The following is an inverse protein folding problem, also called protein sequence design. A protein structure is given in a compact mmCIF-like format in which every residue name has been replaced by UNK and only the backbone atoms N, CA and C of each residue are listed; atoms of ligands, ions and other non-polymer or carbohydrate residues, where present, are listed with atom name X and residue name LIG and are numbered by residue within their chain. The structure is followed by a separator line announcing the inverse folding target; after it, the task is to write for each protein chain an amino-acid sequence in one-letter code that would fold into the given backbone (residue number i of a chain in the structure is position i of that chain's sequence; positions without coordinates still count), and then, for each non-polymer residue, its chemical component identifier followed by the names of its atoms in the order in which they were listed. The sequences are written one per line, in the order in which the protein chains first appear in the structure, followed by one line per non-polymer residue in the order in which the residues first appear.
data_IF_345703405351
#
_entry.id   IF_345703405351
#
_cell.length_a   1.000
_cell.length_b   1.000
_cell.length_c   1.000
_cell.angle_alpha   90.00
_cell.angle_beta   90.00
_cell.angle_gamma   90.00
#
_symmetry.space_group_name_H-M   'P 1'
#
loop_
_entity.id
_entity.type
_entity.pdbx_description
1 polymer ?
#
# COMPACT_ATOMS: atom_id res chain seq x y z
N UNK A 1 -38.03 -48.68 38.50
CA UNK A 1 -38.85 -48.09 37.21
C UNK A 1 -38.20 -47.48 36.21
N UNK A 2 -37.93 -48.71 34.84
CA UNK A 2 -38.52 -49.26 33.87
C UNK A 2 -38.06 -47.81 32.80
N UNK A 3 -36.90 -48.56 32.15
CA UNK A 3 -36.20 -48.66 30.71
C UNK A 3 -36.82 -47.31 29.54
N UNK A 4 -36.07 -47.21 28.80
CA UNK A 4 -35.72 -46.32 27.70
C UNK A 4 -36.16 -46.31 26.35
N UNK A 5 -36.34 -45.51 25.82
CA UNK A 5 -37.29 -45.35 24.26
C UNK A 5 -36.26 -45.03 22.94
N UNK A 6 -35.65 -45.92 22.14
CA UNK A 6 -34.93 -45.76 21.11
C UNK A 6 -35.51 -45.38 20.12
N UNK A 7 -35.60 -44.00 19.35
CA UNK A 7 -35.60 -43.63 18.35
C UNK A 7 -34.58 -43.34 17.31
N UNK A 8 -33.59 -44.32 16.08
CA UNK A 8 -34.14 -43.84 14.85
C UNK A 8 -32.83 -43.28 14.34
N UNK A 9 -31.87 -43.94 13.77
CA UNK A 9 -31.21 -43.64 13.07
C UNK A 9 -31.28 -42.83 11.50
N UNK A 10 -31.82 -41.89 10.86
CA UNK A 10 -32.05 -42.13 9.53
C UNK A 10 -30.57 -41.19 9.09
N UNK A 11 -29.77 -41.90 8.13
CA UNK A 11 -28.71 -41.84 7.41
C UNK A 11 -29.64 -41.13 6.16
N UNK A 12 -29.47 -39.84 6.30
CA UNK A 12 -29.91 -38.93 4.79
C UNK A 12 -28.03 -38.82 4.14
N UNK A 13 -27.85 -39.93 3.42
CA UNK A 13 -26.46 -39.72 2.49
C UNK A 13 -27.11 -38.83 1.73
N UNK A 14 -26.44 -37.76 1.60
CA UNK A 14 -26.01 -36.07 0.98
C UNK A 14 -25.47 -36.81 -0.21
N UNK A 15 -25.39 -37.69 -1.22
CA UNK A 15 -24.37 -37.69 -2.37
C UNK A 15 -23.91 -35.82 -3.03
N UNK A 16 -22.41 -35.84 -2.75
CA UNK A 16 -22.33 -34.60 -3.31
C UNK A 16 -21.80 -34.68 -4.49
N UNK A 17 -22.52 -33.94 -5.43
CA UNK A 17 -22.39 -34.16 -7.36
C UNK A 17 -21.35 -33.05 -7.30
N UNK A 18 -20.06 -33.50 -7.31
CA UNK A 18 -18.87 -32.29 -7.72
C UNK A 18 -19.39 -31.75 -9.17
N UNK A 19 -19.93 -30.54 -9.03
CA UNK A 19 -19.97 -29.75 -10.47
C UNK A 19 -18.59 -29.19 -11.01
N UNK A 20 -17.34 -29.61 -11.75
CA UNK A 20 -16.51 -29.03 -11.77
C UNK A 20 -16.74 -28.11 -13.33
N UNK A 21 -16.97 -26.39 -12.98
CA UNK A 21 -16.83 -25.78 -13.94
C UNK A 21 -15.78 -24.98 -14.08
N UNK A 22 -14.96 -25.52 -14.99
CA UNK A 22 -13.41 -24.78 -14.71
C UNK A 22 -13.28 -23.65 -16.57
N UNK A 23 -13.68 -22.58 -15.25
CA UNK A 23 -13.58 -21.07 -16.03
C UNK A 23 -12.02 -21.07 -16.60
N UNK A 24 -11.71 -20.77 -17.66
CA UNK A 24 -9.99 -20.83 -18.22
C UNK A 24 -9.89 -19.36 -17.75
N UNK A 25 -9.03 -19.11 -16.08
CA UNK A 25 -7.90 -18.13 -16.37
C UNK A 25 -6.78 -18.11 -17.43
N UNK A 26 -7.48 -17.35 -18.53
CA UNK A 26 -5.73 -16.91 -19.74
C UNK A 26 -5.02 -16.21 -18.71
N UNK A 27 -3.69 -16.86 -18.14
CA UNK A 27 -2.45 -16.25 -18.20
C UNK A 27 -1.98 -15.68 -19.56
N UNK A 28 -2.40 -14.20 -19.38
CA UNK A 28 -1.09 -13.32 -20.51
C UNK A 28 -0.04 -12.97 -20.06
N UNK A 29 0.58 -14.42 -20.64
CA UNK A 29 2.19 -13.88 -20.51
C UNK A 29 2.90 -13.08 -21.10
N UNK A 30 2.46 -11.76 -20.43
CA UNK A 30 3.75 -10.31 -20.62
C UNK A 30 4.99 -11.06 -20.95
N UNK A 31 5.62 -11.22 -21.80
CA UNK A 31 6.45 -11.31 -22.48
C UNK A 31 7.47 -9.99 -22.00
N UNK A 32 8.65 -10.29 -20.85
CA UNK A 32 9.15 -8.98 -20.86
C UNK A 32 10.29 -9.18 -22.17
N UNK A 33 10.16 -7.75 -22.73
CA UNK A 33 11.27 -7.97 -23.47
C UNK A 33 12.60 -7.28 -22.97
N UNK A 34 13.85 -8.25 -23.58
CA UNK A 34 15.08 -8.49 -22.24
C UNK A 34 15.41 -7.50 -23.54
N UNK A 35 16.28 -5.71 -23.02
CA UNK A 35 16.85 -5.31 -23.48
C UNK A 35 17.48 -4.40 -22.58
N UNK A 36 19.00 -5.39 -22.13
CA UNK A 36 19.92 -5.02 -21.42
C UNK A 36 20.96 -4.11 -22.73
N UNK A 37 20.43 -2.74 -22.33
CA UNK A 37 21.58 -1.81 -22.73
C UNK A 37 22.06 -0.79 -22.03
N UNK A 38 23.16 -0.69 -21.60
CA UNK A 38 23.98 0.39 -20.98
C UNK A 38 23.77 1.25 -19.73
N UNK A 39 24.12 1.05 -18.91
CA UNK A 39 24.13 1.77 -17.61
C UNK A 39 24.98 3.37 -18.26
N UNK A 40 25.04 4.08 -18.67
CA UNK A 40 25.21 5.76 -18.66
C UNK A 40 25.09 6.66 -19.73
N UNK A 41 23.74 7.32 -19.45
CA UNK A 41 23.20 8.67 -20.26
C UNK A 41 22.19 8.56 -19.13
N UNK A 42 22.12 10.18 -18.88
CA UNK A 42 20.70 11.01 -18.21
C UNK A 42 19.14 10.81 -19.17
N UNK A 43 19.00 9.53 -19.25
CA UNK A 43 17.60 9.08 -20.16
C UNK A 43 16.58 9.62 -19.61
N UNK A 44 16.53 10.78 -19.42
CA UNK A 44 15.25 11.33 -18.99
C UNK A 44 14.32 11.13 -19.86
N UNK A 45 13.24 10.23 -19.74
CA UNK A 45 12.43 9.51 -20.52
C UNK A 45 10.99 11.31 -20.48
N UNK A 46 11.14 11.53 -21.47
CA UNK A 46 10.43 12.33 -22.10
C UNK A 46 8.53 12.62 -21.23
N UNK A 47 8.11 13.60 -20.85
CA UNK A 47 7.08 13.57 -19.90
C UNK A 47 5.87 13.49 -20.63
N UNK A 48 5.46 12.27 -22.31
CA UNK A 48 4.55 12.49 -22.88
C UNK A 48 4.07 10.93 -22.58
N UNK A 49 5.67 10.29 -22.23
CA UNK A 49 5.81 8.78 -21.83
C UNK A 49 4.84 8.28 -20.63
N UNK A 50 4.87 9.52 -19.81
CA UNK A 50 4.39 9.00 -18.12
C UNK A 50 2.77 8.86 -17.98
N UNK A 51 2.02 8.27 -17.89
CA UNK A 51 0.49 8.14 -17.43
C UNK A 51 0.28 9.44 -16.87
N UNK A 52 -0.93 9.81 -17.40
CA UNK A 52 -2.04 11.13 -16.65
C UNK A 52 -1.93 10.93 -15.39
N UNK A 53 -3.16 9.86 -14.89
CA UNK A 53 -2.81 9.81 -13.57
C UNK A 53 -1.23 9.90 -12.75
N UNK A 54 -0.25 9.13 -12.88
CA UNK A 54 0.95 9.41 -12.41
C UNK A 54 1.17 10.77 -12.30
N UNK A 55 1.25 11.63 -13.51
CA UNK A 55 1.73 13.28 -13.50
C UNK A 55 0.62 13.60 -12.64
N UNK A 56 -0.33 13.22 -12.68
CA UNK A 56 -1.61 14.37 -12.07
C UNK A 56 -1.31 14.04 -10.03
N UNK A 57 -0.60 12.55 -10.05
CA UNK A 57 -0.33 12.75 -8.66
C UNK A 57 0.65 13.31 -8.19
N UNK A 58 1.92 13.30 -9.14
CA UNK A 58 3.06 14.06 -8.50
C UNK A 58 2.94 15.39 -8.43
N UNK A 59 1.81 15.69 -8.92
CA UNK A 59 1.69 17.32 -8.94
C UNK A 59 1.03 17.80 -7.79
N UNK A 60 0.22 16.74 -7.38
CA UNK A 60 -0.52 16.98 -6.23
C UNK A 60 0.65 16.88 -4.53
N UNK A 61 1.78 16.19 -5.11
CA UNK A 61 2.16 15.61 -4.23
C UNK A 61 3.66 17.04 -3.92
N UNK A 62 4.05 17.27 -5.20
CA UNK A 62 4.66 18.97 -5.29
C UNK A 62 3.98 20.14 -4.97
N UNK A 63 2.96 20.03 -4.49
CA UNK A 63 2.36 21.05 -3.72
C UNK A 63 2.69 21.14 -2.01
N UNK A 64 2.51 19.96 -1.41
CA UNK A 64 3.13 20.06 -0.52
C UNK A 64 4.93 19.66 0.15
N UNK A 65 5.30 19.74 -0.91
CA UNK A 65 6.84 19.51 -0.60
C UNK A 65 7.47 20.18 0.79
N UNK A 66 7.20 21.37 0.33
CA UNK A 66 7.88 22.34 1.78
C UNK A 66 7.26 21.54 3.17
N UNK A 67 6.65 20.94 3.27
CA UNK A 67 5.78 20.56 4.71
C UNK A 67 6.96 19.10 4.94
N UNK A 68 6.95 18.11 3.85
CA UNK A 68 7.53 16.95 3.63
C UNK A 68 8.58 17.52 4.00
N UNK A 69 9.75 17.98 3.32
CA UNK A 69 10.93 18.61 3.37
C UNK A 69 11.27 19.07 4.83
N UNK A 70 10.49 19.97 5.88
CA UNK A 70 10.68 20.73 7.23
C UNK A 70 10.42 19.36 7.74
N UNK A 71 9.85 18.54 7.66
CA UNK A 71 9.74 17.34 8.94
C UNK A 71 11.06 16.46 8.20
N UNK A 72 11.35 15.86 7.29
CA UNK A 72 12.44 15.04 6.74
C UNK A 72 14.02 15.44 7.02
N UNK A 73 14.00 16.97 7.46
CA UNK A 73 15.41 17.97 7.57
C UNK A 73 15.15 17.86 9.10
N UNK A 74 13.89 17.79 9.97
CA UNK A 74 13.87 17.20 11.63
C UNK A 74 13.93 16.37 11.90
N UNK A 75 13.74 15.39 11.08
CA UNK A 75 14.17 13.71 11.75
C UNK A 75 14.92 12.92 10.98
N UNK A 76 16.30 13.65 10.28
CA UNK A 76 16.87 12.71 9.46
C UNK A 76 16.45 12.26 8.55
N UNK A 77 15.45 11.74 7.96
CA UNK A 77 15.10 11.02 6.59
C UNK A 77 15.33 11.82 5.40
N UNK A 78 15.60 10.72 4.50
CA UNK A 78 15.65 11.13 3.14
C UNK A 78 14.60 11.95 2.12
N UNK A 79 15.00 13.09 1.92
CA UNK A 79 13.27 13.21 1.11
C UNK A 79 12.86 12.48 -0.29
N UNK A 80 13.57 12.11 -0.56
CA UNK A 80 13.04 10.88 -1.96
C UNK A 80 12.41 10.04 -1.45
N UNK A 81 13.15 9.31 0.13
CA UNK A 81 12.03 8.28 0.53
C UNK A 81 10.91 8.67 1.00
N UNK A 82 10.19 9.53 1.79
CA UNK A 82 9.28 10.26 2.11
C UNK A 82 8.58 10.72 0.94
N UNK A 83 9.00 11.39 -0.11
CA UNK A 83 8.61 11.56 -1.20
C UNK A 83 7.53 10.39 -2.36
N UNK A 84 8.84 9.30 -2.34
CA UNK A 84 8.25 7.79 -2.80
C UNK A 84 7.32 7.33 -1.92
N UNK A 85 7.09 7.63 -0.54
CA UNK A 85 5.88 6.56 0.12
C UNK A 85 4.79 7.16 0.16
N UNK A 86 4.87 9.11 -0.02
CA UNK A 86 3.62 9.71 -0.14
C UNK A 86 3.31 9.35 -1.17
N UNK A 87 3.32 9.07 -2.41
CA UNK A 87 3.38 8.99 -3.69
C UNK A 87 2.68 7.83 -3.68
N UNK A 88 3.13 6.67 -3.09
CA UNK A 88 2.76 5.59 -3.17
C UNK A 88 0.88 4.94 -1.82
N UNK A 89 1.77 5.69 -0.97
CA UNK A 89 0.22 5.72 0.20
C UNK A 89 -1.23 6.47 -0.22
N UNK A 90 -1.21 7.57 -1.03
CA UNK A 90 -1.91 8.55 -1.31
C UNK A 90 -2.10 9.15 -2.82
N UNK A 91 -0.79 9.25 -3.35
CA UNK A 91 -0.91 9.84 -4.33
C UNK A 91 -0.89 11.73 -4.34
N UNK A 92 -0.69 11.90 -2.96
CA UNK A 92 -0.91 13.12 -2.32
C UNK A 92 -2.45 13.63 -2.04
N UNK A 93 -3.01 12.68 -1.69
CA UNK A 93 -4.53 13.23 -1.40
C UNK A 93 -4.72 13.42 -0.07
N UNK A 94 -4.70 14.19 0.62
CA UNK A 94 -5.15 14.65 1.99
C UNK A 94 -6.61 13.96 2.68
N UNK A 95 -7.62 13.86 1.58
CA UNK A 95 -9.10 13.44 1.84
C UNK A 95 -8.88 12.08 1.86
N UNK A 96 -8.17 11.30 1.78
CA UNK A 96 -7.96 9.62 0.95
C UNK A 96 -8.18 9.11 2.63
N UNK A 97 -8.80 7.72 2.71
CA UNK A 97 -9.07 7.25 4.09
C UNK A 97 -9.74 5.60 3.46
N UNK A 98 -8.74 4.59 4.43
CA UNK A 98 -8.99 3.63 3.27
C UNK A 98 -9.90 2.36 4.35
N UNK A 99 -10.28 1.44 3.72
CA UNK A 99 -11.91 0.73 4.97
C UNK A 99 -10.91 -0.15 5.95
N UNK A 100 -10.17 0.11 6.35
CA UNK A 100 -9.49 -0.11 7.77
C UNK A 100 -9.28 1.12 8.99
N UNK A 101 -9.27 2.13 7.95
CA UNK A 101 -8.98 3.32 8.91
C UNK A 101 -8.16 4.61 8.70
N UNK A 102 -7.15 4.14 7.54
CA UNK A 102 -5.90 4.76 7.34
C UNK A 102 -5.99 5.90 6.87
N UNK A 103 -5.45 7.15 7.06
CA UNK A 103 -5.83 8.30 6.75
C UNK A 103 -4.62 9.32 6.35
N UNK A 104 -5.03 10.08 5.21
CA UNK A 104 -4.29 11.16 5.02
C UNK A 104 -3.17 11.12 3.86
N UNK A 105 -2.37 11.87 3.17
CA UNK A 105 -1.33 11.45 2.93
C UNK A 105 -0.13 10.55 3.12
N UNK A 106 0.11 10.25 4.15
CA UNK A 106 0.72 8.74 4.37
C UNK A 106 -0.46 7.79 5.10
N UNK A 107 -1.75 7.95 5.13
CA UNK A 107 -1.97 6.83 5.02
C UNK A 107 -1.72 6.16 6.85
N UNK A 108 -1.68 6.94 7.59
CA UNK A 108 -1.20 7.04 9.19
C UNK A 108 -2.85 6.34 9.75
N UNK A 109 -2.53 5.56 10.47
CA UNK A 109 -4.02 4.93 11.32
C UNK A 109 -3.99 5.53 12.21
N UNK A 110 -5.14 5.97 13.37
CA UNK A 110 -5.44 6.76 13.58
C UNK A 110 -4.52 6.26 15.76
N UNK A 111 -4.31 5.21 15.72
CA UNK A 111 -3.58 4.60 17.34
C UNK A 111 -2.35 5.80 16.87
N UNK A 112 -1.43 5.00 15.74
CA UNK A 112 -0.60 5.46 15.52
C UNK A 112 0.18 6.95 15.55
N UNK A 113 -1.10 7.60 14.68
CA UNK A 113 -1.17 9.05 14.80
C UNK A 113 -1.21 9.78 16.66
N UNK A 114 -1.79 9.05 16.86
CA UNK A 114 -1.97 9.02 18.74
C UNK A 114 -0.84 9.23 19.45
N UNK A 115 -0.09 7.96 19.13
CA UNK A 115 1.05 7.31 19.76
C UNK A 115 2.35 8.32 19.77
N UNK A 116 2.25 9.14 18.46
CA UNK A 116 3.36 9.89 17.72
C UNK A 116 3.06 11.42 18.44
N UNK A 117 2.21 11.84 18.77
CA UNK A 117 2.22 13.42 19.75
C UNK A 117 2.70 14.17 18.57
N UNK A 118 2.15 14.63 17.39
CA UNK A 118 2.04 15.68 16.00
C UNK A 118 0.70 16.10 15.79
N UNK A 119 1.23 16.90 14.78
CA UNK A 119 0.01 17.97 14.78
C UNK A 119 -0.33 17.84 13.35
N UNK A 120 0.18 17.31 12.71
CA UNK A 120 -0.22 17.05 11.01
C UNK A 120 0.34 15.48 10.47
N UNK A 121 -0.61 15.01 9.44
CA UNK A 121 -0.21 13.65 9.14
C UNK A 121 0.73 13.18 8.35
N UNK A 122 1.09 14.22 7.10
CA UNK A 122 3.06 14.68 7.01
C UNK A 122 3.87 14.18 7.95
N UNK A 123 3.49 15.05 8.97
CA UNK A 123 4.95 15.16 10.18
C UNK A 123 4.56 13.13 10.95
N UNK A 124 3.68 12.79 11.50
CA UNK A 124 3.79 11.71 11.96
C UNK A 124 3.94 10.16 10.46
N UNK A 125 3.44 10.38 9.67
CA UNK A 125 4.47 9.90 8.29
C UNK A 125 5.17 9.77 8.28
N UNK A 126 6.59 11.33 8.34
CA UNK A 126 8.00 11.35 7.93
C UNK A 126 8.36 10.86 9.50
N UNK A 127 7.85 11.40 10.52
CA UNK A 127 8.81 10.20 11.74
C UNK A 127 8.76 9.11 12.01
N UNK A 128 7.39 8.52 11.58
CA UNK A 128 7.40 6.94 11.87
C UNK A 128 8.36 6.34 10.66
N UNK A 129 8.42 6.84 9.60
CA UNK A 129 9.29 6.24 8.41
C UNK A 129 11.10 6.74 9.15
N UNK A 130 11.31 7.63 9.49
CA UNK A 130 12.36 7.92 10.39
C UNK A 130 12.67 7.10 11.53
N UNK A 131 11.57 6.55 12.70
CA UNK A 131 11.83 5.37 13.35
C UNK A 131 12.12 4.12 12.84
N UNK A 132 11.50 3.66 11.45
CA UNK A 132 11.54 2.68 10.85
C UNK A 132 13.14 2.43 10.36
N UNK A 133 13.48 2.92 9.91
CA UNK A 133 14.45 3.30 9.13
C UNK A 133 15.80 3.03 10.11
N UNK A 134 15.81 4.06 11.03
CA UNK A 134 16.55 3.99 12.72
C UNK A 134 17.11 2.08 13.23
N UNK A 135 15.81 2.01 13.01
CA UNK A 135 15.10 0.84 13.72
C UNK A 135 16.02 -0.76 12.73
N UNK A 136 16.01 -0.64 11.18
CA UNK A 136 16.07 -1.51 10.51
C UNK A 136 17.48 -1.14 10.18
N UNK A 137 18.57 -0.29 9.75
CA UNK A 137 19.32 0.38 8.96
C UNK A 137 20.80 -0.39 9.43
N UNK A 138 20.71 -1.60 10.56
CA UNK A 138 21.77 -2.22 10.49
C UNK A 138 21.90 -3.41 10.46
N UNK A 139 21.54 -3.77 8.92
CA UNK A 139 21.60 -5.21 8.55
C UNK A 139 21.78 -5.07 7.50
#
# INVERSE_FOLDING_TARGET
MRTPLVFLVVFASLTLLSVSAATQVTTQSSTIPSSSQNAATDDVLPLEQFSPSFLGMYRKVMEIEDEIRRHTDRYGLHYDLARAVCLYESGGNAGLSSGPGARGYFQVMPATFRSLRVDTNIEAGVKYLSQMVNQFDRE
#
